data_IF_928385296851
#
_entry.id   IF_928385296851
#
_cell.length_a   1.000
_cell.length_b   1.000
_cell.length_c   1.000
_cell.angle_alpha   90.00
_cell.angle_beta   90.00
_cell.angle_gamma   90.00
#
_symmetry.space_group_name_H-M   'P 1'
#
loop_
_entity.id
_entity.type
_entity.pdbx_description
1 polymer ?
#
# COMPACT_ATOMS: atom_id res chain seq x y z
N UNK A 1 -11.89 11.43 6.17
CA UNK A 1 -12.42 12.24 5.54
C UNK A 1 -12.73 13.62 6.71
N UNK A 2 -12.57 13.64 7.94
CA UNK A 2 -12.26 14.89 8.84
C UNK A 2 -10.74 15.95 8.40
N UNK A 3 -10.20 15.00 7.80
CA UNK A 3 -7.90 15.56 7.34
C UNK A 3 -8.55 16.33 6.51
N UNK A 4 -9.21 15.65 5.59
CA UNK A 4 -9.47 16.32 3.95
C UNK A 4 -10.53 17.82 4.27
N UNK A 5 -11.39 17.32 5.17
CA UNK A 5 -11.86 18.89 5.40
C UNK A 5 -11.21 19.86 6.09
N UNK A 6 -10.66 19.34 6.76
CA UNK A 6 -9.92 20.34 7.66
C UNK A 6 -8.60 21.52 7.21
N UNK A 7 -7.25 20.58 6.37
CA UNK A 7 -6.66 20.70 5.35
C UNK A 7 -6.55 20.61 4.06
N UNK A 8 -7.73 21.05 3.69
CA UNK A 8 -7.92 21.10 1.90
C UNK A 8 -8.03 19.69 0.90
N UNK A 9 -7.74 19.61 0.01
CA UNK A 9 -7.41 18.99 -1.03
C UNK A 9 -6.13 18.90 -1.59
N UNK A 10 -5.39 18.91 -0.74
CA UNK A 10 -3.35 19.18 -1.11
C UNK A 10 -3.31 17.32 -1.27
N UNK A 11 -3.01 16.73 -2.26
CA UNK A 11 -2.59 15.38 -2.65
C UNK A 11 -1.47 15.05 -1.43
N UNK A 12 -0.67 15.98 -1.22
CA UNK A 12 0.79 15.68 -0.42
C UNK A 12 0.37 15.59 1.01
N UNK A 13 -0.62 16.11 1.62
CA UNK A 13 -1.00 15.77 2.66
C UNK A 13 -1.58 14.98 3.13
N UNK A 14 -2.95 14.50 1.93
CA UNK A 14 -3.71 12.96 1.94
C UNK A 14 -2.89 11.70 1.84
N UNK A 15 -1.58 11.69 0.99
CA UNK A 15 -0.78 10.91 0.87
C UNK A 15 0.62 10.42 2.02
N UNK A 16 0.63 11.88 2.52
CA UNK A 16 1.26 11.27 3.80
C UNK A 16 0.43 10.78 4.88
N UNK A 17 -0.63 11.20 5.32
CA UNK A 17 -2.22 10.74 5.82
C UNK A 17 -2.23 9.39 5.77
N UNK A 18 -2.32 8.64 4.51
CA UNK A 18 -2.64 7.60 4.19
C UNK A 18 -1.29 6.69 4.67
N UNK A 19 0.27 7.29 4.44
CA UNK A 19 0.97 6.76 4.75
C UNK A 19 1.45 6.32 6.36
N UNK A 20 1.12 7.44 7.26
CA UNK A 20 1.06 7.19 8.66
C UNK A 20 -0.46 6.27 9.41
N UNK A 21 -1.16 6.00 8.49
CA UNK A 21 -2.30 5.10 8.78
C UNK A 21 -1.55 3.59 8.60
N UNK A 22 -1.31 3.42 7.44
CA UNK A 22 -0.91 2.04 7.29
C UNK A 22 -0.09 1.76 7.36
N UNK A 23 0.95 2.89 8.07
CA UNK A 23 2.45 1.85 8.10
C UNK A 23 1.80 1.39 9.88
N UNK A 24 1.44 1.60 10.67
CA UNK A 24 0.49 0.56 11.69
C UNK A 24 0.19 -0.59 11.44
N UNK A 25 -0.04 -1.14 10.52
CA UNK A 25 -0.45 -2.74 10.16
C UNK A 25 0.83 -2.99 9.65
N UNK A 26 1.55 -2.45 8.79
CA UNK A 26 2.90 -2.99 8.74
C UNK A 26 3.99 -3.27 9.44
N UNK A 27 3.75 -2.37 10.05
CA UNK A 27 4.60 -2.50 11.90
C UNK A 27 4.23 -3.75 12.70
N UNK A 28 3.04 -3.84 13.04
CA UNK A 28 2.63 -5.16 13.53
C UNK A 28 2.69 -6.29 12.98
N UNK A 29 2.71 -6.97 11.63
CA UNK A 29 2.81 -7.76 10.64
C UNK A 29 4.58 -7.60 10.88
N UNK A 30 5.45 -6.91 10.67
CA UNK A 30 7.02 -6.66 10.99
C UNK A 30 7.33 -7.61 12.34
N UNK A 31 6.99 -6.88 13.56
CA UNK A 31 6.73 -7.35 14.59
C UNK A 31 6.39 -8.78 14.72
N UNK A 32 5.18 -9.35 14.17
CA UNK A 32 4.73 -10.66 14.32
C UNK A 32 5.55 -11.97 13.97
N UNK A 33 6.21 -11.32 12.61
CA UNK A 33 6.52 -12.07 12.04
C UNK A 33 8.27 -12.43 12.33
N UNK A 34 9.01 -11.70 13.05
CA UNK A 34 10.36 -11.04 13.82
C UNK A 34 9.96 -11.89 14.29
N UNK A 35 8.79 -12.25 15.54
CA UNK A 35 8.75 -12.97 17.29
C UNK A 35 8.99 -14.47 16.54
N UNK A 36 8.19 -14.77 15.79
CA UNK A 36 7.97 -16.37 15.13
C UNK A 36 9.34 -16.62 14.67
N UNK A 37 9.80 -16.12 13.78
CA UNK A 37 11.52 -16.17 13.25
C UNK A 37 12.26 -16.33 14.55
N UNK A 38 12.43 -15.46 15.21
CA UNK A 38 13.46 -15.49 16.87
C UNK A 38 12.65 -16.71 17.87
N UNK A 39 11.74 -17.54 16.80
CA UNK A 39 11.36 -19.16 18.03
C UNK A 39 12.18 -20.07 17.15
N UNK A 40 12.50 -19.89 16.09
CA UNK A 40 13.10 -20.99 15.06
C UNK A 40 14.35 -21.37 15.55
N UNK A 41 13.97 -22.68 14.89
CA UNK A 41 15.41 -24.01 16.03
C UNK A 41 16.48 -23.30 14.73
N UNK A 42 16.69 -22.76 13.46
CA UNK A 42 17.80 -21.86 12.48
C UNK A 42 18.58 -21.10 13.70
N UNK A 43 17.47 -20.02 14.08
CA UNK A 43 18.11 -18.76 15.06
C UNK A 43 18.36 -19.36 16.29
N UNK A 44 18.28 -20.47 16.94
CA UNK A 44 18.62 -20.99 17.79
C UNK A 44 20.35 -21.81 17.86
N UNK A 45 20.16 -22.69 16.59
CA UNK A 45 21.63 -22.83 15.99
C UNK A 45 22.53 -21.12 15.73
N UNK A 46 21.94 -20.66 15.11
CA UNK A 46 23.33 -19.73 15.13
C UNK A 46 23.57 -18.82 15.96
N UNK A 47 22.84 -18.79 16.92
CA UNK A 47 23.28 -18.23 18.37
C UNK A 47 24.07 -19.10 19.38
N UNK A 48 23.78 -20.39 18.93
CA UNK A 48 25.02 -21.25 19.28
C UNK A 48 26.12 -21.48 18.99
N UNK A 49 26.44 -21.08 18.03
CA UNK A 49 27.57 -21.03 16.99
C UNK A 49 28.13 -19.54 16.87
N UNK A 50 27.85 -18.73 18.48
CA UNK A 50 28.02 -17.28 18.56
C UNK A 50 27.76 -15.70 17.66
N UNK A 51 26.05 -15.79 16.85
CA UNK A 51 25.71 -15.27 16.15
C UNK A 51 25.28 -14.38 17.34
N UNK A 52 25.38 -12.93 17.21
CA UNK A 52 25.28 -12.02 18.50
C UNK A 52 24.55 -10.73 17.95
N UNK A 53 23.32 -9.96 18.35
CA UNK A 53 23.24 -8.92 18.17
C UNK A 53 23.11 -8.67 16.42
N UNK A 54 23.35 -7.49 16.08
CA UNK A 54 23.54 -7.12 14.68
C UNK A 54 23.67 -8.35 13.53
N UNK A 55 24.54 -8.90 14.04
CA UNK A 55 24.99 -9.39 13.14
C UNK A 55 23.91 -11.63 12.98
N UNK A 56 23.19 -11.50 13.89
CA UNK A 56 22.12 -12.68 13.90
C UNK A 56 21.33 -11.66 13.07
N UNK A 57 20.75 -10.20 13.10
CA UNK A 57 19.38 -9.56 12.89
C UNK A 57 19.68 -9.67 11.39
N UNK A 58 20.85 -9.14 10.72
CA UNK A 58 21.22 -8.70 9.48
C UNK A 58 21.08 -10.22 8.50
N UNK A 59 21.76 -11.16 9.41
CA UNK A 59 22.61 -12.49 8.25
C UNK A 59 21.28 -13.16 8.06
N UNK A 60 20.54 -12.99 8.97
CA UNK A 60 19.24 -14.68 9.32
C UNK A 60 18.06 -13.84 9.89
N UNK A 61 17.65 -12.75 10.34
CA UNK A 61 16.16 -12.19 10.58
C UNK A 61 15.51 -11.33 9.93
N UNK A 62 16.58 -10.87 9.28
CA UNK A 62 15.88 -9.61 8.18
C UNK A 62 15.50 -9.76 6.79
N UNK A 63 16.55 -11.24 6.29
CA UNK A 63 16.26 -11.31 4.90
C UNK A 63 14.64 -12.22 4.65
N UNK A 64 14.64 -12.84 6.04
CA UNK A 64 13.23 -14.06 6.07
C UNK A 64 12.24 -13.52 6.27
N UNK A 65 12.71 -12.00 6.90
CA UNK A 65 11.32 -10.98 7.67
C UNK A 65 10.93 -9.78 6.06
N UNK A 66 11.84 -9.54 5.90
CA UNK A 66 11.78 -8.62 4.51
C UNK A 66 10.65 -9.13 3.37
N UNK A 67 10.67 -10.35 3.40
CA UNK A 67 9.83 -11.06 2.27
C UNK A 67 8.18 -10.95 2.66
N UNK A 68 8.07 -11.11 3.71
CA UNK A 68 6.87 -11.21 4.35
C UNK A 68 6.19 -9.41 4.56
N UNK A 69 7.23 -8.63 4.76
CA UNK A 69 7.15 -7.14 5.10
C UNK A 69 6.66 -6.70 3.79
N UNK A 70 7.30 -6.95 2.64
CA UNK A 70 7.00 -6.63 1.35
C UNK A 70 5.69 -7.27 0.53
N UNK A 71 5.23 -8.31 1.06
CA UNK A 71 4.03 -8.64 0.88
C UNK A 71 3.06 -7.97 1.36
N UNK A 72 3.08 -7.52 2.84
CA UNK A 72 2.41 -6.62 3.16
C UNK A 72 2.41 -5.08 2.83
N UNK A 73 3.27 -4.56 2.85
CA UNK A 73 3.55 -3.19 1.80
C UNK A 73 2.52 -3.01 0.32
N UNK A 74 2.41 -4.35 -0.26
CA UNK A 74 2.40 -4.06 -1.47
C UNK A 74 0.71 -4.34 -0.90
N UNK A 75 -0.05 -5.43 -0.59
CA UNK A 75 -1.04 -5.26 -0.14
C UNK A 75 -1.61 -3.61 0.77
N UNK A 76 -1.43 -3.28 1.33
CA UNK A 76 -1.46 -2.07 1.91
C UNK A 76 -1.53 -1.01 0.64
N UNK A 77 -0.49 -0.52 0.01
CA UNK A 77 -0.57 0.26 -1.25
C UNK A 77 -1.50 -0.41 -2.48
N UNK A 78 -2.39 -1.04 -2.61
CA UNK A 78 -3.30 -1.91 -3.04
C UNK A 78 -4.76 -0.93 -2.55
N UNK A 79 -5.02 -1.35 -1.16
CA UNK A 79 -5.69 -0.65 -0.65
C UNK A 79 -5.86 0.84 -0.29
N UNK A 80 -4.88 1.53 -0.01
CA UNK A 80 -4.05 3.42 -0.25
C UNK A 80 -4.74 3.64 -1.66
N UNK A 81 -4.42 3.03 -2.82
CA UNK A 81 -5.01 3.29 -4.10
C UNK A 81 -6.58 3.32 -4.15
N UNK A 82 -6.78 2.11 -3.65
CA UNK A 82 -8.74 2.17 -3.96
C UNK A 82 -9.05 3.67 -2.82
N UNK A 83 -8.31 3.64 -1.71
CA UNK A 83 -9.40 4.61 -0.76
C UNK A 83 -8.94 5.49 -1.02
N UNK A 84 -8.36 5.89 -2.02
CA UNK A 84 -7.44 7.40 -1.83
C UNK A 84 -8.62 7.87 -3.59
N UNK A 85 -8.80 6.64 -4.39
CA UNK A 85 -9.43 6.91 -5.52
C UNK A 85 -10.53 7.18 -5.58
N UNK A 86 -11.39 6.23 -4.48
CA UNK A 86 -12.71 6.00 -3.94
C UNK A 86 -12.57 7.73 -3.20
N UNK A 87 -11.80 8.60 -2.67
CA UNK A 87 -12.16 9.51 -1.86
C UNK A 87 -12.07 10.59 -2.97
N UNK A 88 -11.12 10.37 -4.40
CA UNK A 88 -11.32 11.44 -5.11
C UNK A 88 -12.55 11.53 -5.99
N UNK A 89 -13.20 10.37 -6.30
CA UNK A 89 -14.25 10.21 -6.95
C UNK A 89 -15.62 10.60 -6.75
N UNK A 90 -15.37 10.57 -5.15
CA UNK A 90 -16.48 11.44 -4.03
C UNK A 90 -16.41 13.10 -4.05
N UNK A 91 -15.33 13.81 -4.48
CA UNK A 91 -15.06 14.69 -4.63
C UNK A 91 -13.91 15.42 -3.60
N UNK A 92 -13.83 14.80 -2.60
CA UNK A 92 -12.85 15.00 -1.18
C UNK A 92 -11.54 14.48 -1.13
N UNK A 93 -10.67 14.21 -2.71
CA UNK A 93 -9.33 13.67 -2.69
C UNK A 93 -8.63 14.68 -3.67
N UNK A 94 -7.86 14.38 -4.60
CA UNK A 94 -7.44 15.41 -5.75
C UNK A 94 -7.94 16.56 -6.63
N UNK A 95 -8.37 17.69 -6.44
CA UNK A 95 -8.76 18.47 -7.30
C UNK A 95 -8.37 19.21 -8.50
N UNK A 96 -9.17 19.20 -9.48
CA UNK A 96 -8.32 19.37 -11.22
C UNK A 96 -7.52 20.73 -10.68
N UNK A 97 -6.69 20.63 -11.59
CA UNK A 97 -6.04 20.05 -12.83
C UNK A 97 -5.46 18.79 -12.59
N UNK A 98 -5.39 18.13 -11.42
CA UNK A 98 -4.55 16.76 -11.00
C UNK A 98 -4.93 15.69 -11.70
N UNK A 99 -4.15 14.95 -12.20
CA UNK A 99 -4.47 13.84 -13.12
C UNK A 99 -4.15 12.64 -12.49
N UNK A 100 -5.86 12.15 -11.74
CA UNK A 100 -5.76 11.25 -10.94
C UNK A 100 -6.97 10.55 -11.41
N UNK A 101 -6.55 9.01 -11.33
CA UNK A 101 -7.95 7.74 -11.57
C UNK A 101 -9.29 8.58 -11.10
N UNK A 102 -9.47 8.39 -10.55
CA UNK A 102 -10.74 8.42 -9.17
C UNK A 102 -11.22 9.32 -9.41
N UNK A 103 -10.49 10.82 -9.84
CA UNK A 103 -11.25 11.96 -10.24
C UNK A 103 -11.41 11.74 -11.72
N UNK A 104 -10.42 11.33 -12.66
CA UNK A 104 -10.98 11.32 -13.87
C UNK A 104 -12.11 10.54 -13.91
N UNK A 105 -12.71 9.61 -13.39
CA UNK A 105 -13.47 8.77 -13.37
C UNK A 105 -15.28 9.41 -12.74
N UNK A 106 -14.91 10.42 -11.62
CA UNK A 106 -15.91 11.43 -11.16
C UNK A 106 -16.12 12.51 -12.39
N UNK A 107 -15.22 12.97 -12.88
CA UNK A 107 -15.06 13.87 -14.05
C UNK A 107 -15.97 13.29 -15.45
N UNK A 108 -15.93 12.13 -15.85
CA UNK A 108 -16.01 11.52 -16.86
C UNK A 108 -17.83 10.57 -17.03
N UNK A 109 -18.21 10.76 -15.85
CA UNK A 109 -19.58 10.22 -15.32
C UNK A 109 -20.82 11.05 -15.93
N UNK A 110 -20.79 12.82 -16.08
CA UNK A 110 -21.44 12.91 -16.94
C UNK A 110 -21.39 12.92 -18.48
N UNK A 111 -20.44 12.03 -19.27
CA UNK A 111 -20.55 11.98 -20.23
C UNK A 111 -20.50 10.46 -20.73
N UNK A 112 -21.12 9.32 -19.71
CA UNK A 112 -21.08 8.22 -19.77
C UNK A 112 -22.08 7.88 -21.21
N UNK A 113 -23.60 8.31 -21.07
CA UNK A 113 -24.43 8.01 -22.19
C UNK A 113 -23.86 8.78 -23.49
N UNK A 114 -22.19 9.45 -23.69
CA UNK A 114 -22.26 10.20 -25.31
C UNK A 114 -21.09 9.37 -25.58
N UNK A 115 -19.87 9.17 -24.50
CA UNK A 115 -18.56 8.42 -24.48
C UNK A 115 -18.22 7.79 -23.44
N UNK A 116 -19.07 6.24 -23.37
CA UNK A 116 -18.98 5.16 -22.21
C UNK A 116 -17.05 5.07 -22.04
N UNK A 117 -16.29 4.89 -22.94
CA UNK A 117 -14.91 4.76 -23.15
C UNK A 117 -13.90 5.54 -22.28
N UNK A 118 -14.55 7.19 -21.46
CA UNK A 118 -14.20 8.48 -20.86
C UNK A 118 -14.33 7.80 -19.26
N UNK A 119 -15.23 6.91 -19.35
CA UNK A 119 -15.29 6.15 -17.82
C UNK A 119 -14.31 4.72 -17.56
N UNK A 120 -14.73 3.85 -18.68
CA UNK A 120 -14.14 2.59 -18.73
C UNK A 120 -12.49 2.68 -18.54
N UNK A 121 -12.00 3.63 -19.77
CA UNK A 121 -10.53 3.68 -19.92
C UNK A 121 -9.96 3.68 -18.10
N UNK A 122 -9.96 4.45 -17.17
CA UNK A 122 -9.38 4.71 -16.13
C UNK A 122 -10.06 4.07 -14.96
N UNK A 123 -10.76 3.19 -15.30
CA UNK A 123 -11.00 2.17 -14.14
C UNK A 123 -10.53 0.87 -14.80
N UNK A 124 -10.24 0.85 -16.13
CA UNK A 124 -9.28 -0.94 -16.74
C UNK A 124 -7.72 -0.51 -16.17
N UNK A 125 -7.68 0.90 -16.41
CA UNK A 125 -6.35 1.53 -15.96
C UNK A 125 -5.89 1.19 -14.37
N UNK A 126 -6.67 1.48 -13.20
CA UNK A 126 -6.93 1.18 -12.08
C UNK A 126 -6.56 -0.11 -11.50
N UNK A 127 -7.88 -0.52 -12.33
CA UNK A 127 -8.03 -2.63 -11.99
C UNK A 127 -6.24 -3.64 -12.24
N UNK A 128 -6.14 -3.01 -13.91
CA UNK A 128 -4.79 -3.24 -13.92
C UNK A 128 -4.02 -3.17 -13.36
N UNK A 129 -3.13 -1.64 -12.64
CA UNK A 129 -2.81 -1.60 -11.46
C UNK A 129 -2.44 -2.59 -10.47
N UNK A 130 -4.04 -2.52 -9.49
CA UNK A 130 -4.30 -3.42 -8.49
C UNK A 130 -3.72 -4.93 -8.75
N UNK A 131 -4.14 -5.16 -10.09
CA UNK A 131 -3.43 -6.70 -10.35
C UNK A 131 -2.28 -6.91 -10.69
N UNK A 132 -1.68 -6.08 -10.94
CA UNK A 132 -0.14 -6.31 -11.42
C UNK A 132 0.49 -6.10 -10.37
N UNK A 133 0.00 -5.24 -9.01
CA UNK A 133 0.90 -5.39 -7.58
C UNK A 133 0.56 -7.13 -6.63
N UNK A 134 -1.08 -7.39 -7.25
CA UNK A 134 -0.91 -8.65 -6.73
C UNK A 134 -0.37 -9.84 -7.22
N UNK A 135 -0.38 -9.62 -8.19
CA UNK A 135 0.19 -11.08 -8.92
C UNK A 135 1.78 -10.69 -9.34
N UNK A 136 2.51 -9.68 -8.61
CA UNK A 136 3.58 -9.70 -8.28
C UNK A 136 4.37 -10.09 -6.77
N UNK A 137 2.83 -10.08 -5.99
CA UNK A 137 2.90 -10.77 -4.47
C UNK A 137 2.63 -12.15 -4.56
N UNK A 138 2.07 -12.55 -5.34
CA UNK A 138 1.92 -13.78 -5.03
C UNK A 138 2.78 -14.84 -5.71
N UNK A 139 3.80 -14.32 -6.75
CA UNK A 139 4.96 -14.64 -7.21
C UNK A 139 6.07 -15.17 -6.17
N UNK A 140 6.34 -14.43 -5.07
CA UNK A 140 6.98 -14.46 -4.08
C UNK A 140 6.87 -15.23 -2.80
#
# INVERSE_FOLDING_TARGET
>A
LLIASFFGHDPFILSVTFGLMYAAPIARVARGSTQVLLARDFVRVARLQGGRGVNLLFGEVLPNVWRVVLTEIAMQFTWIILAFSSLSFLGLGASPPTPEWGLMIAEARSYMTINPLSVITPIVMLASLVLAVQALVDRE
#
